data_IF_358151237373
#
_entry.id   IF_358151237373
#
_cell.length_a   1.000
_cell.length_b   1.000
_cell.length_c   1.000
_cell.angle_alpha   90.00
_cell.angle_beta   90.00
_cell.angle_gamma   90.00
#
_symmetry.space_group_name_H-M   'P 1'
#
loop_
_entity.id
_entity.type
_entity.pdbx_description
1 polymer ?
#
# COMPACT_ATOMS: atom_id res chain seq x y z
N UNK A 1 -2.96 40.58 -7.18
CA UNK A 1 -2.40 38.79 -7.35
C UNK A 1 -3.00 38.08 -6.31
N UNK A 2 -3.96 37.27 -6.36
CA UNK A 2 -4.45 36.64 -5.80
C UNK A 2 -4.04 35.17 -6.31
N UNK A 3 -3.09 34.61 -5.77
CA UNK A 3 -3.03 33.27 -5.59
C UNK A 3 -4.29 32.21 -5.15
N UNK A 4 -4.65 32.05 -6.21
CA UNK A 4 -6.17 30.74 -5.36
C UNK A 4 -5.68 29.72 -5.28
N UNK A 5 -5.45 29.50 -3.65
CA UNK A 5 -5.18 28.37 -3.10
C UNK A 5 -6.73 27.68 -3.34
N UNK A 6 -6.24 26.00 -3.81
CA UNK A 6 -7.53 25.55 -4.15
C UNK A 6 -8.08 25.22 -2.92
N UNK A 7 -9.52 24.55 -3.14
CA UNK A 7 -10.46 24.27 -1.80
C UNK A 7 -10.11 23.62 -0.89
N UNK A 8 -9.99 24.53 0.63
CA UNK A 8 -9.74 23.76 1.91
C UNK A 8 -10.92 22.20 2.02
N UNK A 9 -10.23 21.19 1.32
CA UNK A 9 -11.50 19.94 2.01
C UNK A 9 -11.15 20.06 3.19
N UNK A 10 -12.39 19.89 3.82
CA UNK A 10 -12.40 19.41 5.07
C UNK A 10 -12.06 18.07 5.55
N UNK A 11 -10.82 17.84 5.33
CA UNK A 11 -10.65 16.45 6.08
C UNK A 11 -10.64 16.28 7.85
N UNK A 12 -11.73 16.61 7.87
CA UNK A 12 -11.74 16.35 9.76
C UNK A 12 -11.63 14.89 9.94
N UNK A 13 -10.87 14.46 10.84
CA UNK A 13 -10.51 13.26 11.06
C UNK A 13 -10.01 11.87 10.16
N UNK A 14 -8.51 12.12 10.29
CA UNK A 14 -8.17 10.61 9.63
C UNK A 14 -8.23 9.69 10.81
N UNK A 15 -9.56 9.34 11.06
CA UNK A 15 -9.77 8.06 11.92
C UNK A 15 -9.18 6.83 11.64
N UNK A 16 -7.90 6.55 12.44
CA UNK A 16 -7.46 5.71 12.36
C UNK A 16 -8.03 4.45 12.80
N UNK A 17 -8.51 3.95 13.09
CA UNK A 17 -9.62 3.35 13.67
C UNK A 17 -10.51 2.31 12.58
N UNK A 18 -10.75 3.68 11.74
CA UNK A 18 -11.79 3.47 10.48
C UNK A 18 -10.49 2.85 9.35
N UNK A 19 -9.34 3.61 9.11
CA UNK A 19 -9.07 3.11 7.95
C UNK A 19 -7.76 1.89 8.70
N UNK A 20 -7.85 1.67 9.74
CA UNK A 20 -6.97 0.32 10.15
C UNK A 20 -8.08 -0.84 9.95
N UNK A 21 -9.47 -0.83 10.27
CA UNK A 21 -10.96 -1.56 10.22
C UNK A 21 -10.69 -1.98 8.38
N UNK A 22 -10.68 -1.08 7.51
CA UNK A 22 -10.83 -0.97 6.26
C UNK A 22 -9.43 -1.78 5.62
N UNK A 23 -8.25 -1.39 6.29
CA UNK A 23 -7.26 -2.14 6.04
C UNK A 23 -6.84 -3.79 6.43
N UNK A 24 -7.54 -3.65 7.20
CA UNK A 24 -7.53 -5.33 7.70
C UNK A 24 -8.61 -6.10 7.17
N UNK A 25 -9.94 -5.40 6.97
CA UNK A 25 -10.97 -6.52 5.64
C UNK A 25 -10.32 -6.68 4.23
N UNK A 26 -9.94 -5.25 3.62
CA UNK A 26 -9.34 -5.40 2.37
C UNK A 26 -8.13 -6.21 2.15
N UNK A 27 -7.17 -6.63 3.21
CA UNK A 27 -6.14 -7.50 3.36
C UNK A 27 -6.79 -9.05 3.71
N UNK A 28 -7.62 -8.98 4.12
CA UNK A 28 -8.56 -10.16 4.41
C UNK A 28 -9.35 -10.82 3.12
N UNK A 29 -9.77 -9.73 2.34
CA UNK A 29 -10.21 -10.41 0.84
C UNK A 29 -9.54 -10.17 -0.06
N UNK A 30 -7.97 -10.10 -0.10
CA UNK A 30 -7.04 -9.79 -0.72
C UNK A 30 -6.50 -11.51 -0.54
N UNK A 31 -5.96 -11.39 0.91
CA UNK A 31 -5.66 -13.07 1.03
C UNK A 31 -6.28 -14.07 0.84
N UNK A 32 -7.39 -14.04 0.85
CA UNK A 32 -8.27 -14.96 0.43
C UNK A 32 -8.88 -15.36 -0.95
N UNK A 33 -8.96 -13.98 -1.63
CA UNK A 33 -9.16 -13.96 -3.30
C UNK A 33 -7.99 -13.97 -4.03
N UNK A 34 -6.79 -13.97 -3.67
CA UNK A 34 -5.51 -13.88 -4.38
C UNK A 34 -4.30 -14.85 -3.94
N UNK A 35 -4.03 -16.14 -4.35
CA UNK A 35 -3.24 -16.76 -3.43
C UNK A 35 -1.82 -16.28 -3.93
N UNK A 36 -1.57 -16.07 -4.61
CA UNK A 36 -0.19 -15.26 -5.05
C UNK A 36 -0.12 -13.95 -4.40
N UNK A 37 -0.58 -13.34 -3.62
CA UNK A 37 -0.29 -12.68 -2.37
C UNK A 37 0.63 -12.78 -1.71
N UNK A 38 1.70 -12.54 -1.29
CA UNK A 38 3.04 -12.83 -0.17
C UNK A 38 2.91 -11.89 0.67
N UNK A 39 3.07 -10.51 0.72
CA UNK A 39 2.78 -9.58 1.61
C UNK A 39 2.47 -8.49 1.42
N UNK A 40 1.72 -7.45 2.48
CA UNK A 40 1.20 -6.44 2.11
C UNK A 40 2.10 -5.40 3.48
N UNK A 41 2.76 -4.58 2.96
CA UNK A 41 3.33 -3.67 3.80
C UNK A 41 3.06 -2.35 3.31
N UNK A 42 2.18 -1.34 4.67
CA UNK A 42 2.03 -0.28 4.52
C UNK A 42 3.40 0.94 4.47
N UNK A 43 3.22 1.52 3.59
CA UNK A 43 4.92 2.45 3.71
C UNK A 43 3.98 4.17 3.75
N UNK A 44 4.99 4.78 3.78
CA UNK A 44 4.96 6.22 3.16
C UNK A 44 4.66 7.10 4.21
N UNK A 45 4.10 8.09 4.34
CA UNK A 45 4.09 9.41 5.52
C UNK A 45 3.08 8.78 6.33
N UNK A 46 2.07 7.83 5.82
CA UNK A 46 1.83 7.38 7.38
C UNK A 46 2.19 6.42 7.86
N UNK A 47 3.15 5.26 7.51
CA UNK A 47 3.98 4.88 8.56
C UNK A 47 5.37 5.82 9.22
N UNK A 48 5.80 6.72 8.66
CA UNK A 48 6.59 7.51 9.64
C UNK A 48 6.01 8.39 10.58
N UNK A 49 4.60 8.72 10.80
CA UNK A 49 3.67 9.15 12.08
C UNK A 49 4.16 10.37 11.51
N UNK A 50 4.57 11.32 10.59
CA UNK A 50 4.32 12.67 10.21
C UNK A 50 3.35 12.81 9.46
N UNK A 51 1.67 12.36 10.30
CA UNK A 51 0.57 12.15 9.18
C UNK A 51 -0.09 13.57 8.96
N UNK A 52 0.19 14.19 7.57
CA UNK A 52 -0.82 15.21 7.22
C UNK A 52 -2.00 14.41 6.89
N UNK A 53 -3.66 15.19 7.93
CA UNK A 53 -4.68 15.00 7.48
C UNK A 53 -5.53 14.51 6.30
N UNK A 54 -4.80 14.85 4.81
CA UNK A 54 -4.79 14.54 3.82
C UNK A 54 -4.04 13.88 3.11
N UNK A 55 -3.01 12.89 3.87
CA UNK A 55 -1.84 11.83 3.36
C UNK A 55 -3.02 10.75 2.80
N UNK A 56 -2.48 10.72 1.71
CA UNK A 56 -3.45 8.86 1.01
C UNK A 56 -2.26 7.97 1.64
N UNK A 57 -2.71 6.59 1.44
CA UNK A 57 -2.01 5.45 2.18
C UNK A 57 -1.49 4.83 1.31
N UNK A 58 -0.39 4.50 1.22
CA UNK A 58 0.78 3.89 0.42
C UNK A 58 0.74 2.67 0.62
N UNK A 59 0.14 1.48 0.02
CA UNK A 59 0.27 0.13 0.44
C UNK A 59 1.09 -0.57 -1.13
N UNK A 60 2.31 -0.87 -0.35
CA UNK A 60 3.40 -2.59 -0.69
C UNK A 60 2.22 -4.03 -1.16
N UNK A 61 1.99 -3.97 -2.37
CA UNK A 61 1.48 -5.52 -2.12
C UNK A 61 2.80 -6.28 -3.19
N UNK A 62 3.39 -7.20 -2.33
CA UNK A 62 4.30 -7.56 -2.70
C UNK A 62 3.18 -9.46 -3.24
N UNK A 63 3.75 -9.66 -4.62
CA UNK A 63 2.93 -10.87 -4.94
C UNK A 63 4.30 -12.25 -5.20
N UNK A 64 4.32 -12.78 -5.59
CA UNK A 64 4.83 -14.33 -5.56
C UNK A 64 5.10 -14.15 -6.88
N UNK A 65 4.01 -14.20 -7.81
CA UNK A 65 4.08 -14.38 -9.52
C UNK A 65 3.26 -12.97 -9.80
N UNK A 66 3.27 -12.83 -10.68
CA UNK A 66 2.08 -12.42 -11.92
C UNK A 66 2.43 -12.10 -13.39
N UNK A 67 1.47 -12.75 -14.12
CA UNK A 67 1.77 -12.82 -15.92
C UNK A 67 1.02 -11.35 -15.87
N UNK A 68 0.72 -10.62 -15.18
CA UNK A 68 0.24 -9.26 -15.49
C UNK A 68 1.24 -8.35 -15.64
N UNK A 69 1.23 -6.94 -16.51
CA UNK A 69 2.38 -5.91 -16.04
C UNK A 69 1.82 -4.91 -15.19
N UNK A 70 2.90 -4.05 -14.63
CA UNK A 70 2.22 -3.22 -12.87
C UNK A 70 1.20 -2.41 -13.60
N UNK A 71 0.75 -1.63 -14.61
CA UNK A 71 -0.56 -0.89 -14.97
C UNK A 71 -1.69 -1.76 -14.94
N UNK A 72 -1.77 -3.16 -15.41
CA UNK A 72 -2.78 -3.61 -15.32
C UNK A 72 -3.36 -4.08 -13.67
N UNK A 73 -2.30 -4.54 -13.15
CA UNK A 73 -2.68 -5.16 -11.73
C UNK A 73 -3.02 -4.32 -10.73
N UNK A 74 -2.84 -2.88 -10.44
CA UNK A 74 -3.05 -2.14 -10.02
C UNK A 74 -4.82 -1.38 -9.71
N UNK A 75 -5.27 -1.32 -11.22
CA UNK A 75 -7.55 -1.71 -10.96
C UNK A 75 -7.77 -3.22 -9.91
N UNK A 76 -6.74 -4.10 -10.22
CA UNK A 76 -7.48 -5.47 -9.44
C UNK A 76 -6.96 -5.06 -7.76
N UNK A 77 -5.60 -4.43 -7.86
CA UNK A 77 -5.08 -4.61 -6.09
C UNK A 77 -5.65 -3.35 -5.90
N UNK A 78 -6.75 -2.51 -6.05
CA UNK A 78 -7.27 -1.16 -5.45
C UNK A 78 -8.03 -1.92 -5.05
N UNK A 79 -8.33 -0.88 -3.85
CA UNK A 79 -10.02 -1.08 -3.43
C UNK A 79 -11.23 -0.56 -3.61
N UNK A 80 -12.55 -0.74 -3.90
CA UNK A 80 -13.06 -0.51 -4.74
C UNK A 80 -13.68 0.98 -3.51
N UNK A 81 -13.56 0.82 -2.36
CA UNK A 81 -14.28 1.81 -1.52
C UNK A 81 -13.44 1.74 -0.31
N UNK A 82 -12.79 2.81 -0.18
CA UNK A 82 -11.58 3.25 1.16
C UNK A 82 -11.85 4.57 1.87
N UNK A 83 -11.68 4.64 3.20
CA UNK A 83 -12.04 6.23 4.07
C UNK A 83 -11.30 6.84 3.67
N UNK A 84 -9.70 6.79 2.84
CA UNK A 84 -9.09 7.71 2.22
C UNK A 84 -8.38 7.07 1.07
N UNK A 85 -7.73 8.17 0.18
CA UNK A 85 -7.11 7.81 -0.69
C UNK A 85 -6.25 6.62 -0.85
N UNK A 86 -6.55 5.46 -1.43
CA UNK A 86 -5.23 4.39 -1.12
C UNK A 86 -4.48 4.64 -2.21
N UNK A 87 -3.25 4.51 -2.59
CA UNK A 87 -2.08 3.99 -3.71
C UNK A 87 -1.33 2.68 -2.92
N UNK A 88 -1.91 1.44 -4.50
CA UNK A 88 -1.28 0.49 -4.32
C UNK A 88 -0.62 -0.15 -5.28
N UNK A 89 0.93 -0.72 -4.66
CA UNK A 89 1.82 -1.10 -5.97
C UNK A 89 2.50 -2.29 -5.65
N UNK A 90 1.22 -3.06 -6.51
CA UNK A 90 1.75 -4.30 -6.64
C UNK A 90 2.88 -4.50 -7.25
N UNK A 91 3.78 -5.19 -6.63
CA UNK A 91 4.92 -5.63 -6.67
C UNK A 91 5.35 -7.43 -7.09
N UNK A 92 6.22 -7.54 -7.78
CA UNK A 92 6.51 -8.82 -7.49
C UNK A 92 7.44 -9.14 -6.60
N UNK A 93 8.17 -10.17 -6.26
CA UNK A 93 9.03 -10.52 -5.48
C UNK A 93 9.97 -9.90 -6.02
N UNK A 94 10.03 -10.72 -7.74
CA UNK A 94 11.15 -10.44 -8.54
C UNK A 94 11.44 -9.49 -9.25
N UNK A 95 10.33 -8.04 -9.13
CA UNK A 95 10.64 -6.70 -9.35
C UNK A 95 10.95 -6.00 -8.53
N UNK A 96 10.77 -6.32 -6.68
CA UNK A 96 11.34 -5.82 -5.80
C UNK A 96 12.68 -6.35 -5.34
N UNK A 97 12.78 -7.55 -5.95
CA UNK A 97 14.52 -7.78 -5.36
C UNK A 97 15.15 -6.99 -6.70
N UNK A 98 14.90 -6.67 -8.13
CA UNK A 98 15.76 -5.77 -9.07
C UNK A 98 15.75 -4.69 -8.89
N UNK A 99 14.25 -4.51 -8.29
CA UNK A 99 14.76 -2.57 -8.20
C UNK A 99 15.62 -2.27 -7.05
N UNK A 100 15.75 -3.19 -5.64
CA UNK A 100 16.57 -3.17 -4.97
C UNK A 100 17.95 -3.73 -5.03
N UNK A 101 18.49 -4.52 -6.08
CA UNK A 101 19.32 -4.45 -6.40
C UNK A 101 19.90 -3.09 -7.41
N UNK A 102 19.08 -2.23 -8.05
CA UNK A 102 19.33 -1.08 -8.69
C UNK A 102 19.75 -0.41 -7.68
N UNK A 103 19.15 -0.32 -6.27
CA UNK A 103 19.35 0.70 -5.39
C UNK A 103 18.65 1.96 -5.46
N UNK A 104 17.09 1.22 -5.66
CA UNK A 104 15.90 2.21 -5.65
C UNK A 104 15.71 2.56 -4.21
N UNK A 105 16.06 3.90 -3.32
CA UNK A 105 15.79 3.72 -2.52
C UNK A 105 14.33 4.00 -1.60
N UNK A 106 13.56 3.85 -2.78
CA UNK A 106 11.93 3.83 -2.79
C UNK A 106 11.93 2.68 -2.39
N UNK A 107 12.40 1.95 -2.58
CA UNK A 107 11.48 0.10 -2.28
C UNK A 107 12.43 0.24 -1.32
N UNK A 108 13.54 0.29 -1.17
CA UNK A 108 14.64 0.47 0.17
C UNK A 108 13.74 0.85 1.39
N UNK A 109 13.33 1.97 1.36
CA UNK A 109 12.64 2.73 2.30
C UNK A 109 11.43 2.25 2.74
N UNK A 110 10.90 1.83 2.03
CA UNK A 110 9.19 1.00 2.05
C UNK A 110 9.42 0.07 2.51
N UNK A 111 10.26 -1.11 2.48
CA UNK A 111 10.48 -2.51 3.20
C UNK A 111 11.05 -2.12 4.46
N UNK A 112 12.12 -0.86 4.82
CA UNK A 112 12.88 -0.70 5.64
C UNK A 112 11.82 0.28 6.70
N UNK A 113 11.13 0.96 6.83
CA UNK A 113 10.34 1.97 7.47
C UNK A 113 8.54 1.43 7.33
N UNK A 114 8.18 0.71 6.51
CA UNK A 114 7.16 0.19 6.62
C UNK A 114 6.71 -1.01 7.21
N UNK A 115 5.11 -0.75 7.75
CA UNK A 115 4.76 -1.43 8.40
C UNK A 115 4.21 -3.06 7.97
N UNK A 116 4.43 -4.16 8.40
CA UNK A 116 4.13 -5.27 7.38
C UNK A 116 2.30 -5.58 7.91
N UNK A 117 1.49 -5.23 7.49
CA UNK A 117 0.20 -5.58 7.34
C UNK A 117 -1.01 -7.04 7.34
N UNK A 118 0.45 -7.91 6.29
CA UNK A 118 0.12 -9.14 6.43
C UNK A 118 0.84 -9.98 5.61
N UNK A 119 1.76 -10.82 6.19
CA UNK A 119 2.31 -11.98 5.48
C UNK A 119 1.76 -13.33 5.22
N UNK A 120 2.24 -13.75 3.92
CA UNK A 120 1.17 -15.59 3.80
C UNK A 120 2.12 -16.17 5.02
N UNK A 121 1.77 -16.61 5.64
CA UNK A 121 2.76 -18.11 6.30
C UNK A 121 3.57 -18.71 5.24
N UNK A 122 4.86 -18.64 5.43
CA UNK A 122 5.25 -19.74 4.37
C UNK A 122 5.49 -20.94 5.23
N UNK A 123 4.42 -22.07 5.08
CA UNK A 123 4.11 -23.20 5.71
C UNK A 123 6.03 -24.02 5.25
N UNK A 124 6.54 -23.79 6.52
CA UNK A 124 8.05 -24.54 6.07
C UNK A 124 7.34 -26.19 6.39
N UNK A 125 7.42 -26.84 5.54
CA UNK A 125 7.61 -28.40 5.37
C UNK A 125 8.26 -28.71 6.89
#
# INVERSE_FOLDING_TARGET
MERQSSPFVRIRYLDREAVREALAEYVGELSAGHPELERVVLFGSFARGDEVPSSDVDLLIVLDRSELPFLDRIPVFMPSRFPVGVDVFPYTREELESMLEEGNGFVASALAEGAELYRRPHSRE
#
